data_IF_729323577011
#
_entry.id   IF_729323577011
#
_cell.length_a   1.000
_cell.length_b   1.000
_cell.length_c   1.000
_cell.angle_alpha   90.00
_cell.angle_beta   90.00
_cell.angle_gamma   90.00
#
_symmetry.space_group_name_H-M   'P 1'
#
loop_
_entity.id
_entity.type
_entity.pdbx_description
1 polymer ?
#
# COMPACT_ATOMS: atom_id res chain seq x y z
N UNK A 1 8.18 13.46 12.16
CA UNK A 1 8.57 14.98 11.17
C UNK A 1 6.89 14.94 10.86
N UNK A 2 6.28 15.60 10.87
CA UNK A 2 5.18 16.54 10.16
C UNK A 2 5.45 16.47 8.73
N UNK A 3 3.78 16.39 8.23
CA UNK A 3 3.83 16.67 6.45
C UNK A 3 4.01 18.07 6.52
N UNK A 4 3.45 19.22 6.97
CA UNK A 4 3.51 20.34 7.17
C UNK A 4 4.74 20.91 6.31
N UNK A 5 5.90 20.63 7.67
CA UNK A 5 7.27 20.98 7.85
C UNK A 5 8.21 20.14 6.75
N UNK A 6 7.42 19.22 5.75
CA UNK A 6 8.41 18.33 4.70
C UNK A 6 7.72 19.07 3.54
N UNK A 7 6.44 19.63 3.33
CA UNK A 7 6.10 20.64 2.21
C UNK A 7 6.51 21.95 1.98
N UNK A 8 6.48 22.75 3.29
CA UNK A 8 6.93 24.29 3.20
C UNK A 8 8.40 24.17 2.45
N UNK A 9 9.69 23.30 2.99
CA UNK A 9 11.52 22.86 2.28
C UNK A 9 10.84 22.43 1.25
N UNK A 10 10.00 21.75 1.08
CA UNK A 10 9.89 21.78 -0.83
C UNK A 10 9.46 22.83 -1.49
N UNK A 11 8.64 23.60 -0.98
CA UNK A 11 7.93 24.70 -1.86
C UNK A 11 9.15 25.86 -1.70
N UNK A 12 10.11 26.10 -0.88
CA UNK A 12 11.22 27.14 -0.36
C UNK A 12 12.30 26.72 -1.62
N UNK A 13 12.36 25.12 -1.33
CA UNK A 13 13.30 24.70 -2.66
C UNK A 13 13.28 25.19 -4.11
N UNK A 14 11.70 24.85 -4.58
CA UNK A 14 11.11 25.24 -6.36
C UNK A 14 11.21 26.60 -6.14
N UNK A 15 10.76 27.56 -5.31
CA UNK A 15 11.04 28.88 -5.15
C UNK A 15 12.12 28.83 -5.79
N UNK A 16 13.15 28.57 -4.73
CA UNK A 16 15.08 28.90 -5.15
C UNK A 16 15.36 28.53 -6.63
N UNK A 17 14.39 27.69 -7.06
CA UNK A 17 15.03 26.88 -8.44
C UNK A 17 14.42 27.51 -9.57
N UNK A 18 13.02 27.83 -9.77
CA UNK A 18 12.41 28.53 -10.57
C UNK A 18 12.23 29.72 -10.73
N UNK A 19 12.22 30.37 -9.38
CA UNK A 19 12.00 31.71 -9.12
C UNK A 19 13.21 32.83 -8.78
N UNK A 20 14.50 32.55 -9.16
CA UNK A 20 15.38 33.10 -8.24
C UNK A 20 15.67 34.30 -8.66
N UNK A 21 14.13 35.67 -8.86
CA UNK A 21 14.65 36.76 -8.51
C UNK A 21 13.06 36.80 -7.96
N UNK A 22 12.81 35.85 -7.15
CA UNK A 22 11.26 36.14 -5.82
C UNK A 22 10.19 35.63 -6.89
N UNK A 23 8.93 35.58 -5.79
CA UNK A 23 7.76 34.99 -6.37
C UNK A 23 6.74 36.05 -6.20
N UNK A 24 6.21 36.57 -7.20
CA UNK A 24 4.89 37.56 -6.58
C UNK A 24 4.17 36.95 -5.79
N UNK A 25 3.12 37.54 -4.92
CA UNK A 25 2.37 37.34 -4.40
C UNK A 25 1.18 36.32 -5.13
N UNK A 26 0.79 36.51 -6.57
CA UNK A 26 0.02 36.06 -7.12
C UNK A 26 0.27 35.06 -7.74
N UNK A 27 1.89 34.52 -7.54
CA UNK A 27 2.35 33.31 -7.94
C UNK A 27 2.32 32.05 -6.72
N UNK A 28 2.67 32.44 -5.50
CA UNK A 28 2.63 32.46 -3.74
C UNK A 28 1.26 31.64 -3.53
N UNK A 29 0.11 32.57 -4.13
CA UNK A 29 -0.97 31.71 -3.91
C UNK A 29 -1.60 31.02 -4.81
N UNK A 30 -0.74 30.79 -6.19
CA UNK A 30 -0.90 29.73 -7.13
C UNK A 30 0.02 28.20 -6.53
N UNK A 31 0.62 28.04 -6.43
CA UNK A 31 1.74 27.50 -6.09
C UNK A 31 1.14 26.68 -4.31
N UNK A 32 -0.01 27.67 -3.79
CA UNK A 32 -0.47 27.11 -2.61
C UNK A 32 -1.76 26.41 -3.22
N UNK A 33 -1.94 26.97 -3.84
CA UNK A 33 -3.50 26.16 -4.78
C UNK A 33 -3.00 24.95 -5.55
N UNK A 34 -1.95 24.68 -5.63
CA UNK A 34 -1.40 23.68 -6.80
C UNK A 34 -1.21 22.62 -5.47
N UNK A 35 -0.86 22.85 -4.70
CA UNK A 35 0.05 22.40 -3.52
C UNK A 35 -1.79 21.50 -2.80
N UNK A 36 -2.36 22.19 -2.27
CA UNK A 36 -3.29 21.55 -2.24
C UNK A 36 -4.07 20.91 -2.85
N UNK A 37 -4.31 20.97 -3.90
CA UNK A 37 -4.76 20.31 -4.94
C UNK A 37 -4.10 19.05 -4.89
N UNK A 38 -3.26 18.94 -5.18
CA UNK A 38 -2.02 17.72 -5.41
C UNK A 38 -2.16 16.75 -4.04
N UNK A 39 -2.30 17.16 -2.69
CA UNK A 39 -2.39 16.90 -1.45
C UNK A 39 -4.15 16.35 -1.71
N UNK A 40 -4.97 17.12 -1.86
CA UNK A 40 -6.43 16.56 -2.26
C UNK A 40 -6.36 15.23 -3.67
N UNK A 41 -5.55 15.14 -4.50
CA UNK A 41 -5.55 14.18 -5.31
C UNK A 41 -4.87 12.99 -4.57
N UNK A 42 -3.65 13.29 -3.70
CA UNK A 42 -3.10 11.93 -3.57
C UNK A 42 -4.17 11.48 -2.15
N UNK A 43 -4.85 12.25 -1.35
CA UNK A 43 -5.70 11.71 -0.20
C UNK A 43 -6.87 10.84 -0.93
N UNK A 44 -7.76 11.16 -2.16
CA UNK A 44 -8.69 10.61 -2.59
C UNK A 44 -7.96 9.68 -3.51
N UNK A 45 -6.79 9.64 -4.28
CA UNK A 45 -6.16 8.35 -4.27
C UNK A 45 -6.26 7.16 -3.03
N UNK A 46 -5.07 7.25 -2.24
CA UNK A 46 -4.93 6.78 -1.04
C UNK A 46 -6.53 6.15 -0.33
N UNK A 47 -7.88 7.15 -0.49
CA UNK A 47 -8.84 6.42 0.34
C UNK A 47 -9.38 5.89 -1.21
N UNK A 48 -8.96 5.65 -2.28
CA UNK A 48 -9.74 4.79 -3.21
C UNK A 48 -9.36 3.38 -3.13
N UNK A 49 -7.61 3.66 -3.17
CA UNK A 49 -7.29 2.01 -2.49
C UNK A 49 -7.29 1.93 -1.30
N UNK A 50 -8.38 2.26 0.02
CA UNK A 50 -9.02 1.78 1.06
C UNK A 50 -10.56 0.98 0.87
N UNK A 51 -10.98 1.14 -0.45
CA UNK A 51 -12.59 0.56 -0.44
C UNK A 51 -12.40 -0.61 -1.41
N UNK A 52 -10.99 -1.05 -2.24
CA UNK A 52 -10.70 -2.74 -2.38
C UNK A 52 -10.59 -2.83 -0.95
N UNK A 53 -11.41 -3.99 -0.36
CA UNK A 53 -11.24 -4.62 0.84
C UNK A 53 -9.17 -5.45 0.47
N UNK A 54 -8.64 -4.90 0.82
CA UNK A 54 -7.22 -4.91 1.02
C UNK A 54 -7.05 -6.46 1.77
N UNK A 55 -6.57 -7.20 0.55
CA UNK A 55 -6.16 -8.90 1.22
C UNK A 55 -4.97 -8.49 2.27
N UNK A 56 -4.93 -9.13 3.58
CA UNK A 56 -4.20 -9.32 4.56
C UNK A 56 -3.75 -10.69 4.64
N UNK A 57 -2.14 -10.90 4.97
CA UNK A 57 -1.97 -12.30 5.53
C UNK A 57 -2.57 -13.14 5.86
N UNK A 58 -2.67 -12.11 7.13
CA UNK A 58 -3.56 -12.89 8.33
C UNK A 58 -5.57 -13.10 7.85
N UNK A 59 -5.95 -12.24 7.00
CA UNK A 59 -7.04 -12.73 5.84
C UNK A 59 -6.82 -13.85 5.76
N UNK A 60 -5.74 -14.36 4.54
CA UNK A 60 -5.64 -15.56 3.91
C UNK A 60 -5.41 -16.71 5.44
N UNK A 61 -4.29 -16.42 6.25
CA UNK A 61 -4.36 -17.42 6.93
C UNK A 61 -5.56 -18.13 7.86
N UNK A 62 -6.66 -17.10 8.12
CA UNK A 62 -8.17 -17.15 8.24
C UNK A 62 -8.98 -18.19 7.53
N UNK A 63 -8.57 -17.90 6.03
CA UNK A 63 -9.17 -19.20 4.89
C UNK A 63 -8.65 -20.23 5.11
N UNK A 64 -7.74 -20.15 5.20
CA UNK A 64 -6.57 -21.44 5.02
C UNK A 64 -7.23 -22.32 6.18
N UNK A 65 -7.35 -21.96 7.54
CA UNK A 65 -7.53 -22.52 9.03
C UNK A 65 -8.96 -22.96 8.94
N UNK A 66 -10.11 -22.10 8.05
CA UNK A 66 -11.60 -22.46 7.92
C UNK A 66 -11.76 -23.40 7.14
N UNK A 67 -10.78 -23.28 5.65
CA UNK A 67 -10.44 -24.41 5.08
C UNK A 67 -10.26 -25.82 5.72
N UNK A 68 -9.54 -25.95 6.37
CA UNK A 68 -8.57 -27.09 7.00
C UNK A 68 -9.64 -27.77 8.06
N UNK A 69 -10.09 -26.72 8.25
CA UNK A 69 -11.17 -27.16 9.65
C UNK A 69 -12.54 -28.24 9.04
N UNK A 70 -12.95 -27.36 7.78
CA UNK A 70 -14.08 -28.08 7.22
C UNK A 70 -13.85 -28.87 6.75
N UNK A 71 -12.45 -29.62 5.93
CA UNK A 71 -12.12 -30.65 5.18
C UNK A 71 -11.43 -31.77 6.71
N UNK A 72 -11.75 -31.31 7.76
CA UNK A 72 -10.97 -32.38 8.51
C UNK A 72 -10.11 -31.92 8.90
N UNK A 73 -8.86 -31.35 8.79
CA UNK A 73 -8.16 -31.63 9.59
C UNK A 73 -7.30 -31.85 10.77
N UNK A 74 -6.60 -32.27 11.19
CA UNK A 74 -6.45 -31.98 12.60
C UNK A 74 -5.50 -30.80 12.94
N UNK A 75 -5.64 -30.51 14.44
CA UNK A 75 -4.74 -29.26 14.54
C UNK A 75 -3.36 -29.34 14.54
N UNK A 76 -2.44 -30.20 14.66
CA UNK A 76 -1.35 -30.84 14.03
C UNK A 76 -0.76 -30.25 12.43
N UNK A 77 -2.14 -30.88 11.99
CA UNK A 77 -1.99 -30.85 10.13
C UNK A 77 -2.30 -29.24 10.03
N UNK A 78 -3.38 -28.60 10.26
CA UNK A 78 -3.24 -26.91 10.15
C UNK A 78 -2.61 -26.37 10.80
N UNK A 79 -1.83 -26.54 11.87
CA UNK A 79 -0.64 -25.76 12.59
C UNK A 79 0.99 -25.84 11.33
N UNK A 80 0.72 -26.92 10.71
CA UNK A 80 2.35 -27.16 9.70
C UNK A 80 1.19 -26.42 8.44
N UNK A 81 0.19 -26.43 8.11
CA UNK A 81 -0.09 -26.02 7.25
C UNK A 81 -0.19 -24.37 7.14
N UNK A 82 -0.17 -23.95 8.17
CA UNK A 82 0.02 -22.30 9.04
C UNK A 82 1.02 -22.22 8.37
N UNK A 83 2.54 -22.89 9.50
CA UNK A 83 3.52 -22.76 9.45
C UNK A 83 4.22 -22.80 7.82
N UNK A 84 3.89 -23.27 6.88
CA UNK A 84 4.51 -23.49 5.67
C UNK A 84 3.94 -22.62 4.64
N UNK A 85 2.59 -22.07 4.77
CA UNK A 85 1.85 -20.98 4.35
C UNK A 85 3.05 -19.61 4.80
N UNK A 86 3.07 -19.34 6.08
CA UNK A 86 3.52 -18.04 6.31
C UNK A 86 4.98 -18.00 5.44
N UNK A 87 5.71 -19.07 5.82
CA UNK A 87 6.76 -18.91 5.09
C UNK A 87 7.22 -18.80 3.86
N UNK A 88 6.13 -19.59 2.90
CA UNK A 88 5.96 -19.01 1.59
C UNK A 88 5.62 -17.44 1.54
N UNK A 89 4.39 -16.83 2.22
CA UNK A 89 4.24 -15.75 1.79
C UNK A 89 5.67 -14.86 2.10
N UNK A 90 6.36 -15.36 3.00
CA UNK A 90 7.80 -14.19 3.45
C UNK A 90 8.87 -14.23 2.42
N UNK A 91 9.00 -15.47 1.38
CA UNK A 91 9.98 -16.20 0.61
C UNK A 91 9.28 -15.86 -0.80
N UNK A 92 8.43 -15.65 -1.07
CA UNK A 92 7.69 -15.85 -2.72
C UNK A 92 7.30 -14.73 -2.74
N UNK A 93 7.51 -14.23 -3.92
CA UNK A 93 6.33 -12.75 -4.52
C UNK A 93 5.23 -13.47 -5.06
N UNK A 94 4.12 -12.26 -4.98
CA UNK A 94 2.90 -12.52 -5.48
C UNK A 94 2.52 -13.32 -6.65
N UNK A 95 3.37 -12.33 -7.41
CA UNK A 95 3.48 -13.17 -9.25
C UNK A 95 3.61 -14.27 -9.37
N UNK A 96 5.29 -14.62 -8.65
CA UNK A 96 5.11 -16.61 -8.54
C UNK A 96 4.33 -17.27 -8.00
N UNK A 97 3.30 -16.71 -7.07
CA UNK A 97 2.29 -17.83 -6.29
C UNK A 97 1.16 -17.58 -7.09
N UNK A 98 0.73 -16.67 -7.96
CA UNK A 98 -0.07 -16.71 -8.65
C UNK A 98 0.38 -17.21 -10.35
N UNK A 99 1.35 -17.39 -11.02
CA UNK A 99 1.70 -18.33 -11.85
C UNK A 99 1.57 -19.90 -11.28
N UNK A 100 2.00 -20.25 -10.29
CA UNK A 100 2.09 -21.55 -9.54
C UNK A 100 0.48 -22.05 -9.42
N UNK A 101 -0.18 -21.25 -9.33
CA UNK A 101 -1.61 -21.50 -9.19
C UNK A 101 -2.16 -21.57 -10.73
N UNK A 102 -1.81 -20.89 -11.24
CA UNK A 102 -2.21 -21.04 -13.18
C UNK A 102 -1.60 -22.22 -13.15
N UNK A 103 -0.85 -23.05 -12.79
CA UNK A 103 0.32 -24.14 -13.45
C UNK A 103 0.07 -25.25 -12.98
N UNK A 104 -1.12 -25.22 -11.80
CA UNK A 104 -1.34 -26.44 -11.05
C UNK A 104 -2.69 -26.93 -11.60
N UNK A 105 -3.33 -28.24 -11.16
CA UNK A 105 -4.31 -28.60 -11.66
C UNK A 105 -5.69 -28.91 -10.98
N UNK A 106 -5.46 -27.69 -10.08
CA UNK A 106 -6.44 -26.92 -9.05
C UNK A 106 -6.57 -25.42 -9.13
#
# INVERSE_FOLDING_TARGET
MSLELTCAKHRIALEKKHFPNGVTPREINLLDDVEQLLQRAYQAGAQSSNDVQAWSNQSAFGYAIMAAERVGFSESDTQRLIRALHNRFDVVSLEKAAEHYRRSSY
#
